data_IF_375950564747
#
_entry.id   IF_375950564747
#
_cell.length_a   1.000
_cell.length_b   1.000
_cell.length_c   1.000
_cell.angle_alpha   90.00
_cell.angle_beta   90.00
_cell.angle_gamma   90.00
#
_symmetry.space_group_name_H-M   'P 1'
#
loop_
_entity.id
_entity.type
_entity.pdbx_description
1 polymer ?
#
# COMPACT_ATOMS: atom_id res chain seq x y z
N UNK A 1 15.90 44.09 7.47
CA UNK A 1 14.52 43.25 7.06
C UNK A 1 14.19 43.02 8.74
N UNK A 2 13.64 44.44 9.68
CA UNK A 2 13.09 44.00 10.40
C UNK A 2 12.18 43.18 10.84
N UNK A 3 12.90 41.99 11.61
CA UNK A 3 11.94 41.34 11.87
C UNK A 3 10.82 41.51 12.93
N UNK A 4 9.48 42.27 12.58
CA UNK A 4 8.53 42.28 13.44
C UNK A 4 8.12 41.23 14.38
N UNK A 5 8.24 41.19 15.51
CA UNK A 5 7.76 40.29 16.43
C UNK A 5 6.27 40.07 16.31
N UNK A 6 5.60 38.87 16.70
CA UNK A 6 4.44 38.33 16.55
C UNK A 6 3.80 37.79 17.95
N UNK A 7 2.73 37.50 17.95
CA UNK A 7 1.85 36.78 19.40
C UNK A 7 1.47 35.50 18.77
N UNK A 8 1.68 34.49 19.89
CA UNK A 8 1.39 33.63 19.32
C UNK A 8 0.05 32.97 19.39
N UNK A 9 -0.74 32.53 18.74
CA UNK A 9 -2.06 32.20 18.96
C UNK A 9 -2.89 31.12 20.08
N UNK A 10 -1.70 30.70 20.38
CA UNK A 10 -1.85 29.70 21.81
C UNK A 10 -1.91 30.44 23.00
N UNK A 11 -0.42 30.55 23.29
CA UNK A 11 -0.20 31.06 24.54
C UNK A 11 -0.11 32.37 24.86
N UNK A 12 -0.36 33.43 23.87
CA UNK A 12 -0.61 34.94 23.61
C UNK A 12 0.95 35.42 24.41
N UNK A 13 2.53 34.63 23.75
CA UNK A 13 3.50 35.27 24.40
C UNK A 13 3.86 35.50 22.74
N UNK A 14 4.87 36.57 22.73
CA UNK A 14 5.46 37.65 21.79
C UNK A 14 6.54 37.22 21.73
N UNK A 15 6.84 36.65 20.32
CA UNK A 15 8.01 35.95 19.70
C UNK A 15 8.24 36.63 18.71
N UNK A 16 9.68 35.99 18.50
CA UNK A 16 10.54 36.44 16.80
C UNK A 16 10.29 35.15 15.57
N UNK A 17 9.73 35.15 14.64
CA UNK A 17 9.40 34.22 13.65
C UNK A 17 10.38 34.16 13.02
N UNK A 18 10.80 32.62 13.17
CA UNK A 18 11.82 31.77 12.32
C UNK A 18 11.16 32.35 10.22
N UNK A 19 10.02 32.70 9.92
CA UNK A 19 8.70 33.19 8.52
C UNK A 19 8.12 33.88 8.65
N UNK A 20 8.03 34.34 7.97
CA UNK A 20 6.59 35.45 7.88
C UNK A 20 5.37 34.56 8.34
N UNK A 21 5.39 33.21 7.89
CA UNK A 21 3.98 32.72 8.06
C UNK A 21 3.92 31.81 9.21
N UNK A 22 4.64 32.06 10.21
CA UNK A 22 4.83 32.06 11.73
C UNK A 22 3.42 31.76 12.58
N UNK A 23 2.49 31.24 13.07
CA UNK A 23 1.88 31.98 13.69
C UNK A 23 1.81 31.10 15.20
N UNK A 24 3.02 30.20 15.69
CA UNK A 24 3.18 29.63 16.93
C UNK A 24 4.39 29.96 17.39
N UNK A 25 4.72 29.87 18.63
CA UNK A 25 5.78 30.29 19.03
C UNK A 25 6.79 29.10 18.78
N UNK A 26 8.33 28.77 19.27
CA UNK A 26 8.86 27.60 18.86
C UNK A 26 8.70 26.68 19.85
N UNK A 27 7.98 26.73 20.89
CA UNK A 27 7.51 26.15 21.89
C UNK A 27 5.90 24.91 21.57
N UNK A 28 5.09 25.66 21.34
CA UNK A 28 3.65 25.57 20.58
C UNK A 28 3.72 24.93 19.43
N UNK A 29 4.41 25.59 18.66
CA UNK A 29 5.00 25.27 17.18
C UNK A 29 4.95 23.67 17.13
N UNK A 30 6.33 23.12 18.00
CA UNK A 30 6.05 21.10 18.43
C UNK A 30 5.03 20.61 18.26
N UNK A 31 3.47 20.94 18.87
CA UNK A 31 2.81 20.10 19.11
C UNK A 31 1.04 21.40 18.94
N UNK A 32 1.09 21.91 18.12
CA UNK A 32 0.53 22.80 18.24
C UNK A 32 -0.99 22.60 19.04
N UNK A 33 -1.59 21.38 18.49
CA UNK A 33 -2.90 20.57 18.98
C UNK A 33 -2.75 19.85 20.45
N UNK A 34 -1.38 19.98 21.24
CA UNK A 34 -1.24 19.25 22.41
C UNK A 34 -1.21 20.36 23.63
N UNK A 35 -0.47 21.80 22.58
CA UNK A 35 -0.65 22.70 23.55
C UNK A 35 -1.63 23.69 23.79
N UNK A 36 -2.68 23.54 22.50
CA UNK A 36 -4.02 23.99 22.72
C UNK A 36 -5.18 23.16 23.88
N UNK A 37 -4.82 22.00 23.62
CA UNK A 37 -5.29 21.07 25.00
C UNK A 37 -4.75 21.50 26.09
N UNK A 38 -3.49 21.79 26.26
CA UNK A 38 -3.20 21.72 28.06
C UNK A 38 -3.62 22.97 28.34
N UNK A 39 -3.76 23.92 27.40
CA UNK A 39 -3.96 25.29 28.10
C UNK A 39 -5.17 25.61 28.24
N UNK A 40 -6.20 25.04 27.12
CA UNK A 40 -7.87 25.11 27.81
C UNK A 40 -8.09 23.76 28.77
N UNK A 41 -7.56 23.23 29.15
CA UNK A 41 -7.46 22.34 30.40
C UNK A 41 -7.01 23.00 31.42
N UNK A 42 -5.48 23.51 31.63
CA UNK A 42 -4.93 24.13 32.65
C UNK A 42 -6.50 25.75 32.97
N UNK A 43 -6.78 25.88 32.06
CA UNK A 43 -7.61 27.40 31.79
C UNK A 43 -9.09 26.54 32.60
N UNK A 44 -10.16 26.02 32.24
CA UNK A 44 -10.88 25.34 33.12
C UNK A 44 -10.56 24.70 34.42
N UNK A 45 -9.55 24.57 34.61
CA UNK A 45 -9.12 24.02 36.25
C UNK A 45 -8.69 25.08 36.78
N UNK A 46 -8.04 26.26 36.27
CA UNK A 46 -7.96 27.34 36.93
C UNK A 46 -9.35 28.43 37.56
N UNK A 47 -10.27 28.18 36.55
CA UNK A 47 -11.77 28.67 36.29
C UNK A 47 -12.95 27.77 37.64
N UNK A 48 -12.20 26.38 37.44
CA UNK A 48 -13.28 25.37 38.71
C UNK A 48 -12.66 25.80 39.55
N UNK A 49 -11.49 25.78 39.83
CA UNK A 49 -10.65 26.05 41.80
C UNK A 49 -10.38 27.35 41.59
N UNK A 50 -10.64 28.78 41.11
CA UNK A 50 -10.22 30.37 41.56
C UNK A 50 -11.33 30.73 40.84
N UNK A 51 -12.10 30.65 39.56
CA UNK A 51 -13.12 31.10 38.87
C UNK A 51 -14.28 31.72 40.09
N UNK A 52 -14.90 30.57 40.77
CA UNK A 52 -16.40 31.35 41.16
C UNK A 52 -16.52 32.03 42.28
N UNK A 53 -15.16 32.33 42.77
CA UNK A 53 -15.05 33.58 44.22
C UNK A 53 -15.73 32.50 45.57
N UNK A 54 -15.88 31.27 45.75
CA UNK A 54 -15.85 30.75 46.77
C UNK A 54 -14.59 30.22 47.14
N UNK A 55 -14.49 30.52 48.56
CA UNK A 55 -13.35 30.26 49.65
C UNK A 55 -13.25 28.38 49.45
N UNK A 56 -11.67 28.27 49.10
CA UNK A 56 -11.02 26.92 48.91
C UNK A 56 -11.78 25.99 50.54
N UNK A 57 -12.67 25.35 50.67
CA UNK A 57 -13.03 24.31 51.29
C UNK A 57 -11.87 23.57 51.37
N UNK A 58 -11.23 23.39 52.73
CA UNK A 58 -10.00 22.30 53.62
C UNK A 58 -10.43 21.45 54.31
N UNK A 59 -10.66 19.93 53.93
CA UNK A 59 -11.43 18.60 54.54
C UNK A 59 -9.62 17.88 54.55
N UNK A 60 -9.50 17.10 56.13
CA UNK A 60 -8.17 17.06 56.47
C UNK A 60 -9.07 15.35 56.21
N UNK A 61 -8.35 14.52 55.51
CA UNK A 61 -8.68 12.96 55.74
C UNK A 61 -7.88 12.23 56.25
N UNK A 62 -7.77 10.67 56.63
CA UNK A 62 -6.56 9.72 56.62
C UNK A 62 -6.55 8.87 55.59
N UNK A 63 -5.50 8.56 55.56
CA UNK A 63 -4.52 8.00 53.88
C UNK A 63 -5.11 6.62 54.71
N UNK A 64 -6.08 5.95 54.41
CA UNK A 64 -6.44 4.06 54.24
C UNK A 64 -5.12 3.08 54.28
N UNK A 65 -3.71 3.36 53.96
CA UNK A 65 -2.90 2.22 53.83
C UNK A 65 -2.00 3.06 54.65
N UNK A 66 -1.57 4.55 54.96
CA UNK A 66 -0.30 5.22 56.10
C UNK A 66 -0.76 5.56 56.88
N UNK A 67 -2.06 5.86 57.18
CA UNK A 67 -2.64 6.45 58.47
C UNK A 67 -2.24 7.87 58.83
N UNK A 68 -1.80 8.75 57.63
CA UNK A 68 -1.29 10.11 57.31
C UNK A 68 -2.08 10.83 56.99
N UNK A 69 -2.67 12.03 58.11
CA UNK A 69 -3.56 12.53 57.88
C UNK A 69 -3.06 13.59 56.53
N UNK A 70 -3.76 14.30 55.64
CA UNK A 70 -3.77 14.78 54.72
C UNK A 70 -4.92 15.62 54.03
N UNK A 71 -4.34 16.94 53.48
CA UNK A 71 -5.19 18.02 53.37
C UNK A 71 -5.88 17.46 52.00
N UNK A 72 -7.49 17.22 51.85
CA UNK A 72 -8.58 17.64 50.49
C UNK A 72 -8.73 19.07 49.57
N UNK A 73 -8.68 19.14 48.47
CA UNK A 73 -9.60 20.36 48.80
C UNK A 73 -10.73 20.89 48.09
N UNK A 74 -11.79 21.63 47.84
CA UNK A 74 -13.23 21.85 47.22
C UNK A 74 -14.10 20.51 47.27
N UNK A 75 -14.39 20.12 48.41
CA UNK A 75 -14.87 18.90 48.61
C UNK A 75 -14.86 17.59 47.92
N UNK A 76 -13.37 17.55 46.80
CA UNK A 76 -12.99 16.16 46.63
C UNK A 76 -12.13 15.33 47.81
N UNK A 77 -13.08 14.26 48.26
CA UNK A 77 -12.32 13.56 49.11
C UNK A 77 -11.38 12.49 48.53
N UNK A 78 -9.93 11.69 48.38
CA UNK A 78 -9.10 10.83 48.37
C UNK A 78 -9.21 10.29 49.51
N UNK A 79 -8.98 8.63 49.40
CA UNK A 79 -9.13 7.77 50.14
C UNK A 79 -7.69 7.72 50.44
N UNK A 80 -6.27 8.13 49.52
CA UNK A 80 -5.03 8.19 50.01
C UNK A 80 -4.84 9.36 49.21
N UNK A 81 -3.74 9.31 50.76
CA UNK A 81 -2.46 10.54 50.42
C UNK A 81 -1.51 10.46 49.28
N UNK A 82 -1.06 9.89 47.78
CA UNK A 82 -0.60 9.65 47.22
C UNK A 82 -0.76 8.27 46.41
N UNK A 83 -0.34 8.50 44.95
CA UNK A 83 -0.25 7.72 43.75
C UNK A 83 0.34 6.18 44.57
N UNK A 84 1.78 6.56 45.38
CA UNK A 84 1.80 5.61 45.81
C UNK A 84 1.69 4.54 47.02
N UNK A 85 1.07 5.13 47.51
CA UNK A 85 0.04 4.96 48.83
C UNK A 85 -1.07 4.16 48.19
N UNK A 86 -1.97 4.54 47.21
CA UNK A 86 -3.13 3.97 46.65
C UNK A 86 -2.12 2.66 45.98
N UNK A 87 -1.82 2.76 45.46
CA UNK A 87 -0.31 1.50 44.61
C UNK A 87 0.16 0.94 45.61
N UNK A 88 0.63 0.99 46.93
CA UNK A 88 0.89 -0.11 47.55
C UNK A 88 -0.27 -1.02 48.63
N UNK A 89 -1.85 -0.23 48.50
CA UNK A 89 -2.45 -0.65 49.28
C UNK A 89 -3.22 -1.69 48.09
N UNK A 90 -3.07 -1.59 46.76
CA UNK A 90 -3.93 -2.08 45.76
C UNK A 90 -3.09 -3.79 46.09
N UNK A 91 -1.61 -3.23 45.70
CA UNK A 91 -0.71 -4.50 46.00
C UNK A 91 -0.97 -5.30 46.89
N UNK A 92 -0.76 -4.71 48.22
CA UNK A 92 -0.87 -5.55 49.52
C UNK A 92 -2.34 -6.32 49.45
N UNK A 93 -3.18 -5.86 48.69
CA UNK A 93 -4.65 -6.72 48.68
C UNK A 93 -4.48 -7.61 47.54
N UNK A 94 -3.85 -7.31 46.39
CA UNK A 94 -3.51 -8.31 45.47
C UNK A 94 -3.12 -9.65 45.31
N UNK A 95 -3.71 -10.82 44.82
CA UNK A 95 -3.36 -12.28 44.62
C UNK A 95 -2.99 -12.57 43.33
N UNK A 96 -1.92 -13.24 42.85
CA UNK A 96 -1.88 -14.44 41.56
C UNK A 96 -3.08 -14.75 41.40
N UNK A 97 -4.14 -14.58 40.09
CA UNK A 97 -4.93 -15.11 39.65
C UNK A 97 -4.95 -16.66 38.97
N UNK A 98 -3.98 -16.82 39.14
CA UNK A 98 -3.73 -18.21 38.89
C UNK A 98 -3.35 -19.12 40.38
N UNK A 99 -2.78 -18.76 41.08
CA UNK A 99 -2.23 -19.64 42.63
C UNK A 99 -2.74 -19.07 43.89
N UNK A 100 -2.96 -18.04 43.55
CA UNK A 100 -3.80 -17.09 44.93
C UNK A 100 -2.98 -16.79 46.11
N UNK A 101 -1.45 -17.00 45.22
CA UNK A 101 -0.29 -16.56 46.43
C UNK A 101 -0.41 -15.13 46.25
N UNK A 102 -0.29 -14.25 47.74
CA UNK A 102 -0.05 -12.88 47.95
C UNK A 102 1.32 -12.09 47.01
N UNK A 103 0.91 -11.00 46.07
CA UNK A 103 1.86 -10.78 44.95
C UNK A 103 3.13 -10.13 46.26
N UNK A 104 3.24 -9.35 47.35
CA UNK A 104 3.80 -9.30 48.66
C UNK A 104 5.22 -10.28 48.51
N UNK A 105 4.89 -11.65 48.59
CA UNK A 105 5.98 -12.34 48.15
C UNK A 105 6.75 -12.76 47.03
N UNK A 106 6.37 -11.91 46.14
CA UNK A 106 6.89 -12.35 44.73
C UNK A 106 7.86 -11.34 44.25
N UNK A 107 8.75 -11.67 43.51
CA UNK A 107 10.00 -10.44 42.54
C UNK A 107 9.10 -9.68 42.02
N UNK A 108 8.22 -9.72 41.79
CA UNK A 108 7.01 -8.78 41.11
C UNK A 108 6.17 -7.60 42.21
N UNK A 109 6.58 -6.64 41.95
CA UNK A 109 5.96 -5.43 42.80
C UNK A 109 5.16 -4.94 42.06
N UNK A 110 4.81 -4.78 40.86
CA UNK A 110 4.44 -3.82 39.83
C UNK A 110 2.66 -3.64 39.75
N UNK A 111 2.74 -2.47 40.08
CA UNK A 111 1.12 -2.12 40.08
C UNK A 111 0.01 -2.32 38.72
N UNK A 112 -0.32 -3.48 38.74
CA UNK A 112 -1.26 -3.88 37.02
C UNK A 112 -2.37 -2.83 37.09
N UNK A 113 -2.84 -2.28 37.87
CA UNK A 113 -4.08 -1.89 37.84
C UNK A 113 -5.45 -2.67 38.60
N UNK A 114 -6.00 -2.68 37.36
CA UNK A 114 -7.58 -3.60 37.34
C UNK A 114 -6.96 -4.34 36.57
N UNK A 115 -5.78 -4.77 35.73
CA UNK A 115 -6.14 -6.05 34.76
C UNK A 115 -5.36 -7.18 36.26
N UNK A 116 -5.96 -8.56 36.01
CA UNK A 116 -4.78 -10.00 36.29
C UNK A 116 -3.60 -9.67 36.51
N UNK A 117 -3.36 -9.99 37.73
CA UNK A 117 -1.51 -10.18 37.93
C UNK A 117 -1.50 -11.60 38.15
N UNK A 118 -0.49 -12.44 37.92
CA UNK A 118 0.80 -13.46 37.68
C UNK A 118 2.23 -13.15 38.37
N UNK A 119 1.70 -14.51 39.34
CA UNK A 119 3.17 -14.17 40.38
C UNK A 119 4.48 -14.93 39.34
N UNK A 120 3.85 -15.57 38.15
CA UNK A 120 4.96 -15.64 36.75
C UNK A 120 4.54 -15.64 35.64
N UNK A 121 5.64 -16.06 34.59
CA UNK A 121 5.11 -16.64 33.75
C UNK A 121 4.24 -17.68 32.92
N UNK A 122 4.70 -18.66 33.76
CA UNK A 122 4.15 -19.89 34.03
C UNK A 122 2.39 -19.62 34.54
N UNK A 123 2.43 -19.12 35.53
CA UNK A 123 1.25 -19.24 35.98
C UNK A 123 -0.07 -18.51 34.80
N UNK A 124 0.55 -17.19 34.39
CA UNK A 124 -0.13 -16.68 33.73
C UNK A 124 -0.44 -17.41 31.95
N UNK A 125 0.33 -17.89 31.80
CA UNK A 125 0.74 -19.42 30.59
C UNK A 125 -1.11 -20.58 30.81
N UNK A 126 -0.49 -20.61 32.30
CA UNK A 126 -1.44 -21.95 32.72
C UNK A 126 -2.58 -21.17 32.82
N UNK A 127 -3.13 -19.94 33.34
CA UNK A 127 -4.30 -19.23 33.65
C UNK A 127 -5.31 -19.11 32.33
N UNK A 128 -4.29 -18.59 31.59
CA UNK A 128 -4.77 -18.63 29.96
C UNK A 128 -5.50 -19.44 29.24
N UNK A 129 -4.36 -20.72 29.54
CA UNK A 129 -5.06 -22.33 28.76
C UNK A 129 -6.06 -22.13 29.49
N UNK A 130 -6.34 -22.65 30.82
CA UNK A 130 -7.32 -22.92 31.35
C UNK A 130 -8.89 -21.82 31.17
N UNK A 131 -8.36 -20.96 31.10
CA UNK A 131 -9.74 -19.88 30.40
C UNK A 131 -10.11 -20.36 28.86
N UNK A 132 -9.26 -20.46 28.17
CA UNK A 132 -9.78 -20.97 26.69
C UNK A 132 -10.08 -22.66 26.62
N UNK A 133 -9.75 -23.04 27.21
CA UNK A 133 -10.40 -24.71 27.63
C UNK A 133 -11.79 -24.42 28.02
N UNK A 134 -11.74 -23.32 29.15
CA UNK A 134 -13.37 -23.60 29.63
C UNK A 134 -14.32 -22.65 28.84
N UNK A 135 -13.50 -21.50 27.85
CA UNK A 135 -14.30 -20.91 26.55
C UNK A 135 -14.51 -21.61 25.50
N UNK A 136 -13.60 -22.83 25.18
CA UNK A 136 -14.01 -23.51 23.90
C UNK A 136 -12.94 -22.89 22.94
N UNK A 137 -12.11 -21.65 23.50
CA UNK A 137 -11.32 -21.18 21.97
C UNK A 137 -9.78 -22.17 21.96
N UNK A 138 -9.64 -22.86 22.37
CA UNK A 138 -7.95 -23.84 22.51
C UNK A 138 -7.92 -24.11 21.07
N UNK A 139 -6.76 -24.04 21.02
CA UNK A 139 -6.53 -23.98 19.29
C UNK A 139 -5.64 -25.03 18.90
N UNK A 140 -5.41 -25.64 18.05
CA UNK A 140 -4.54 -27.32 17.94
C UNK A 140 -3.66 -26.92 16.56
N UNK A 141 -2.63 -26.92 16.56
CA UNK A 141 -1.27 -26.56 16.11
C UNK A 141 -1.80 -27.36 14.57
N UNK A 142 -1.58 -27.50 14.00
CA UNK A 142 -2.14 -28.33 12.37
C UNK A 142 -0.74 -29.38 12.47
N UNK A 143 0.73 -28.31 12.83
CA UNK A 143 1.80 -28.97 12.07
C UNK A 143 2.48 -30.32 13.02
N UNK A 144 2.06 -29.76 14.32
CA UNK A 144 2.80 -30.53 15.93
C UNK A 144 1.78 -30.98 16.90
N UNK A 145 0.26 -30.47 16.64
CA UNK A 145 -0.44 -31.40 17.18
C UNK A 145 -1.10 -30.43 18.28
N UNK A 146 -0.14 -29.30 19.52
CA UNK A 146 -0.06 -28.91 20.56
C UNK A 146 -0.88 -27.93 20.88
N UNK A 147 -1.76 -28.12 22.21
CA UNK A 147 -2.76 -27.23 22.44
C UNK A 147 -2.48 -25.70 22.95
N UNK A 148 -2.94 -24.70 22.28
CA UNK A 148 -2.12 -23.15 22.54
C UNK A 148 -3.41 -22.21 22.53
N UNK A 149 -3.21 -20.95 22.76
CA UNK A 149 -3.83 -19.81 22.82
C UNK A 149 -4.02 -18.44 22.12
N UNK A 150 -2.55 -18.38 21.33
CA UNK A 150 -2.50 -17.78 20.46
C UNK A 150 -3.38 -17.37 19.40
N UNK A 151 -3.77 -15.90 18.92
CA UNK A 151 -4.11 -15.28 17.68
C UNK A 151 -3.58 -16.32 16.31
N UNK A 152 -2.43 -17.05 16.28
CA UNK A 152 -2.00 -17.60 15.27
C UNK A 152 -2.76 -19.04 15.01
N UNK A 153 -2.28 -19.27 13.67
CA UNK A 153 -2.55 -20.84 13.39
C UNK A 153 -1.62 -21.78 13.58
N UNK A 154 -0.75 -21.84 13.90
CA UNK A 154 0.58 -22.65 14.65
C UNK A 154 0.95 -22.16 15.98
N UNK A 155 1.29 -22.93 17.15
CA UNK A 155 1.86 -22.59 18.05
C UNK A 155 3.40 -21.79 18.23
N UNK A 156 4.20 -21.76 16.91
CA UNK A 156 5.65 -21.01 17.26
C UNK A 156 5.83 -20.98 15.68
N UNK A 157 6.53 -20.14 15.83
CA UNK A 157 7.54 -19.90 14.24
C UNK A 157 8.16 -21.34 13.50
N UNK A 158 8.87 -21.67 14.77
CA UNK A 158 9.32 -23.19 14.04
C UNK A 158 8.27 -24.29 13.50
N UNK A 159 7.00 -23.89 13.98
CA UNK A 159 6.07 -25.06 13.51
C UNK A 159 5.32 -24.60 11.90
N UNK A 160 5.24 -23.21 12.22
CA UNK A 160 5.25 -22.10 10.61
C UNK A 160 6.10 -23.13 9.59
N UNK A 161 7.34 -22.40 10.02
CA UNK A 161 7.91 -22.86 8.72
C UNK A 161 8.35 -24.36 8.45
N UNK A 162 7.88 -25.15 9.30
CA UNK A 162 8.03 -26.62 8.56
C UNK A 162 6.94 -26.91 7.69
N UNK A 163 5.70 -26.44 8.52
CA UNK A 163 4.55 -26.27 7.35
C UNK A 163 4.22 -25.93 6.42
N UNK A 164 5.43 -24.87 5.93
CA UNK A 164 5.63 -24.36 4.74
C UNK A 164 6.87 -24.83 3.65
N UNK A 165 7.64 -25.54 4.61
CA UNK A 165 8.71 -26.32 3.78
C UNK A 165 8.10 -27.65 3.55
N UNK A 166 7.39 -28.41 4.21
CA UNK A 166 6.68 -29.64 3.65
C UNK A 166 5.75 -29.01 2.30
N UNK A 167 5.25 -27.84 2.40
CA UNK A 167 4.12 -27.70 1.21
C UNK A 167 4.94 -26.85 0.07
N UNK A 168 6.14 -26.68 0.59
CA UNK A 168 7.19 -26.67 -1.01
C UNK A 168 7.46 -27.69 -1.53
N UNK A 169 7.97 -28.95 -0.35
CA UNK A 169 8.70 -29.65 -1.01
C UNK A 169 7.27 -30.68 -2.00
N UNK A 170 6.14 -30.84 -1.15
CA UNK A 170 4.90 -31.31 -1.88
C UNK A 170 4.67 -30.45 -3.66
N UNK A 171 4.67 -29.14 -3.44
CA UNK A 171 4.33 -28.42 -4.70
C UNK A 171 5.82 -28.82 -5.67
N UNK A 172 6.67 -29.22 -4.80
CA UNK A 172 8.16 -29.89 -6.07
C UNK A 172 8.24 -31.09 -6.55
N UNK A 173 7.13 -32.03 -5.39
CA UNK A 173 6.94 -33.28 -5.96
C UNK A 173 5.58 -33.53 -7.33
N UNK A 174 4.97 -32.17 -6.90
CA UNK A 174 4.01 -32.43 -7.85
C UNK A 174 4.24 -32.12 -9.00
N UNK A 175 5.36 -31.32 -9.12
CA UNK A 175 6.20 -30.36 -10.50
C UNK A 175 6.91 -31.55 -11.03
N UNK A 176 7.38 -32.07 -10.54
CA UNK A 176 8.57 -33.25 -11.20
C UNK A 176 7.84 -34.51 -11.63
N UNK A 177 6.49 -34.58 -10.91
CA UNK A 177 5.64 -35.79 -11.46
C UNK A 177 4.70 -35.47 -12.24
N UNK A 178 4.38 -34.32 -12.95
CA UNK A 178 3.47 -33.80 -13.47
C UNK A 178 1.91 -33.78 -13.06
N UNK A 179 1.68 -34.17 -11.63
CA UNK A 179 0.29 -33.99 -10.91
C UNK A 179 0.12 -33.01 -10.47
N UNK A 180 -1.77 -32.90 -10.08
CA UNK A 180 -2.06 -31.84 -9.72
C UNK A 180 -3.26 -32.04 -8.39
N UNK A 181 -3.17 -31.42 -7.72
CA UNK A 181 -4.38 -32.09 -6.75
C UNK A 181 -5.82 -31.34 -6.93
N UNK A 182 -6.55 -31.77 -7.73
CA UNK A 182 -8.34 -31.54 -7.46
C UNK A 182 -8.52 -30.80 -6.10
N UNK A 183 -9.00 -29.45 -6.78
CA UNK A 183 -9.89 -28.77 -5.46
C UNK A 183 -11.03 -28.76 -4.90
N UNK A 184 -11.54 -30.14 -5.73
CA UNK A 184 -12.98 -30.48 -4.61
C UNK A 184 -12.65 -31.85 -3.65
N UNK A 185 -11.70 -32.37 -4.89
CA UNK A 185 -11.65 -33.88 -3.67
C UNK A 185 -10.45 -33.99 -3.42
N UNK A 186 -9.23 -33.04 -3.02
CA UNK A 186 -7.94 -33.10 -2.73
C UNK A 186 -6.92 -34.09 -3.47
N UNK A 187 -7.60 -35.20 -4.06
CA UNK A 187 -6.88 -36.06 -4.77
C UNK A 187 -5.82 -35.94 -5.89
N UNK A 188 -4.48 -36.68 -6.21
CA UNK A 188 -3.59 -36.21 -6.74
C UNK A 188 -3.81 -36.87 -8.22
N UNK A 189 -3.77 -36.19 -8.90
CA UNK A 189 -4.20 -36.78 -10.67
C UNK A 189 -3.34 -36.01 -11.76
N UNK A 190 -3.11 -36.40 -13.49
CA UNK A 190 -2.49 -36.42 -13.95
C UNK A 190 -3.62 -35.30 -15.11
N UNK A 191 -3.20 -34.50 -15.50
CA UNK A 191 -4.12 -33.78 -16.76
C UNK A 191 -4.07 -32.33 -16.94
N UNK A 192 -4.18 -31.75 -18.11
CA UNK A 192 -4.74 -30.42 -17.70
C UNK A 192 -5.86 -29.71 -17.63
N UNK A 193 -6.63 -30.10 -17.35
CA UNK A 193 -7.77 -29.71 -16.43
C UNK A 193 -7.32 -29.49 -14.64
N UNK A 194 -8.39 -28.76 -13.78
CA UNK A 194 -8.08 -28.54 -12.79
C UNK A 194 -9.19 -29.55 -11.53
N UNK A 195 -9.84 -30.05 -11.88
CA UNK A 195 -10.21 -31.57 -11.37
C UNK A 195 -9.84 -32.54 -12.10
N UNK A 196 -9.85 -34.00 -10.97
CA UNK A 196 -9.63 -35.43 -11.48
C UNK A 196 -10.34 -35.84 -12.33
N UNK A 197 -11.76 -35.42 -12.45
CA UNK A 197 -12.97 -36.10 -12.79
C UNK A 197 -14.16 -35.40 -13.32
N UNK A 198 -15.07 -35.61 -14.03
CA UNK A 198 -15.83 -35.04 -14.95
C UNK A 198 -16.82 -34.59 -13.59
N UNK A 199 -17.23 -35.44 -12.70
CA UNK A 199 -17.80 -35.29 -11.17
C UNK A 199 -17.53 -34.22 -10.80
N UNK A 200 -15.91 -34.18 -10.34
CA UNK A 200 -15.61 -33.19 -9.56
C UNK A 200 -15.34 -32.19 -9.88
N UNK A 201 -15.84 -32.00 -11.40
CA UNK A 201 -15.89 -30.57 -12.27
C UNK A 201 -17.39 -30.22 -11.96
N UNK A 202 -18.37 -31.07 -12.18
CA UNK A 202 -20.32 -31.22 -11.91
C UNK A 202 -20.35 -30.38 -10.11
N UNK A 203 -19.70 -31.48 -9.40
CA UNK A 203 -19.68 -31.40 -8.28
C UNK A 203 -19.47 -29.31 -7.51
N UNK A 204 -18.37 -28.89 -8.40
CA UNK A 204 -17.69 -27.86 -7.97
C UNK A 204 -18.62 -26.75 -9.05
N UNK A 205 -19.26 -26.93 -9.56
CA UNK A 205 -20.43 -26.09 -10.52
C UNK A 205 -21.65 -25.97 -9.96
N UNK A 206 -22.13 -27.13 -9.31
CA UNK A 206 -23.58 -27.08 -8.44
C UNK A 206 -23.09 -26.24 -6.96
N UNK A 207 -21.94 -26.23 -6.50
CA UNK A 207 -22.16 -25.42 -5.45
C UNK A 207 -21.55 -23.55 -5.71
N UNK A 208 -21.40 -23.75 -7.28
CA UNK A 208 -20.73 -21.92 -7.17
C UNK A 208 -22.23 -21.14 -7.02
N UNK A 209 -21.27 -19.86 -6.43
CA UNK A 209 -22.08 -19.24 -6.39
C UNK A 209 -22.59 -18.26 -7.69
N UNK A 210 -23.77 -18.40 -7.56
CA UNK A 210 -24.93 -17.37 -8.69
C UNK A 210 -25.70 -16.23 -8.23
N UNK A 211 -25.43 -15.22 -9.09
CA UNK A 211 -26.08 -14.05 -9.03
C UNK A 211 -26.45 -13.52 -10.39
N UNK A 212 -27.37 -12.62 -9.92
CA UNK A 212 -28.36 -11.68 -11.29
C UNK A 212 -27.12 -10.95 -11.44
N UNK A 213 -26.97 -10.58 -13.21
CA UNK A 213 -26.62 -9.67 -13.91
C UNK A 213 -26.69 -9.30 -15.04
N UNK A 214 -26.38 -7.91 -15.67
CA UNK A 214 -26.45 -7.72 -16.63
C UNK A 214 -25.64 -8.34 -18.04
N UNK A 215 -26.04 -8.71 -19.24
CA UNK A 215 -25.48 -8.98 -20.25
C UNK A 215 -24.66 -8.01 -20.93
N UNK A 216 -23.06 -7.99 -21.13
CA UNK A 216 -22.55 -6.82 -21.66
C UNK A 216 -22.58 -6.35 -23.05
N UNK A 217 -23.45 -7.93 -23.76
CA UNK A 217 -23.97 -7.02 -24.61
C UNK A 217 -25.31 -7.04 -24.88
N UNK A 218 -26.28 -7.63 -25.04
CA UNK A 218 -27.51 -7.58 -25.03
C UNK A 218 -28.22 -6.46 -23.69
N UNK A 219 -27.58 -6.19 -22.60
CA UNK A 219 -28.02 -5.48 -21.53
C UNK A 219 -29.15 -6.27 -20.66
N UNK A 220 -29.93 -7.21 -20.75
CA UNK A 220 -30.60 -7.85 -20.39
C UNK A 220 -29.79 -8.52 -18.70
N UNK A 221 -30.55 -8.62 -17.99
CA UNK A 221 -30.31 -9.00 -16.49
C UNK A 221 -30.79 -10.72 -16.76
N UNK A 222 -29.68 -11.92 -16.30
CA UNK A 222 -29.75 -13.31 -16.34
C UNK A 222 -29.10 -14.00 -15.40
N UNK A 223 -29.42 -14.74 -14.81
CA UNK A 223 -28.99 -15.39 -13.39
C UNK A 223 -27.31 -15.79 -13.88
N UNK A 224 -26.19 -15.76 -13.35
CA UNK A 224 -24.69 -16.38 -13.77
C UNK A 224 -23.79 -17.06 -12.77
N UNK A 225 -23.34 -18.00 -12.76
CA UNK A 225 -22.29 -18.24 -12.04
C UNK A 225 -21.06 -17.74 -11.71
N UNK A 226 -20.52 -17.51 -10.72
CA UNK A 226 -19.82 -16.43 -10.51
C UNK A 226 -18.32 -16.59 -11.48
N UNK A 227 -17.69 -17.59 -12.00
CA UNK A 227 -16.73 -17.70 -12.47
C UNK A 227 -17.08 -16.56 -13.84
N UNK A 228 -18.28 -16.62 -14.39
CA UNK A 228 -18.77 -15.67 -15.32
C UNK A 228 -18.72 -14.40 -15.31
N UNK A 229 -18.31 -13.96 -14.16
CA UNK A 229 -18.94 -12.74 -14.19
C UNK A 229 -18.00 -11.75 -14.70
N UNK A 230 -16.94 -11.95 -15.14
CA UNK A 230 -15.83 -11.09 -15.41
C UNK A 230 -16.61 -10.26 -16.96
N UNK A 231 -17.17 -11.11 -17.65
CA UNK A 231 -17.56 -11.10 -18.68
C UNK A 231 -19.15 -11.72 -19.24
N UNK A 232 -20.45 -11.16 -18.44
CA UNK A 232 -21.44 -11.95 -18.24
C UNK A 232 -21.90 -11.97 -19.54
N UNK A 233 -22.39 -13.07 -20.33
CA UNK A 233 -23.11 -13.07 -21.43
C UNK A 233 -24.49 -14.00 -21.31
N UNK A 234 -25.72 -13.37 -21.50
CA UNK A 234 -27.01 -13.87 -21.47
C UNK A 234 -27.31 -15.15 -22.41
N UNK A 235 -26.28 -15.45 -23.15
CA UNK A 235 -26.78 -16.33 -24.37
C UNK A 235 -25.54 -16.60 -25.28
N UNK A 236 -25.70 -18.05 -26.12
CA UNK A 236 -24.52 -17.63 -26.93
C UNK A 236 -24.48 -17.17 -28.18
N UNK A 237 -25.61 -16.63 -28.56
CA UNK A 237 -25.66 -15.61 -30.03
C UNK A 237 -24.94 -14.69 -29.19
N UNK A 238 -24.62 -14.22 -27.86
CA UNK A 238 -24.07 -12.36 -27.19
C UNK A 238 -22.91 -13.35 -27.28
N UNK A 239 -22.38 -14.61 -26.96
CA UNK A 239 -20.93 -14.88 -26.85
C UNK A 239 -20.11 -14.54 -28.11
N UNK A 240 -21.42 -15.09 -29.43
CA UNK A 240 -20.68 -15.20 -30.95
C UNK A 240 -20.35 -13.46 -31.33
N UNK A 241 -21.84 -12.71 -30.92
CA UNK A 241 -21.07 -11.41 -31.28
C UNK A 241 -19.73 -10.41 -29.97
N UNK A 242 -19.81 -10.95 -28.99
CA UNK A 242 -18.44 -10.54 -27.99
C UNK A 242 -17.53 -10.89 -28.54
N UNK A 243 -17.02 -12.15 -28.86
CA UNK A 243 -15.79 -12.57 -29.66
C UNK A 243 -15.93 -11.94 -30.70
N UNK A 244 -16.93 -11.75 -31.70
CA UNK A 244 -16.34 -11.22 -33.20
C UNK A 244 -15.98 -9.39 -32.63
N UNK A 245 -16.39 -8.80 -31.51
CA UNK A 245 -15.86 -7.26 -31.45
C UNK A 245 -14.34 -6.93 -31.03
N UNK A 246 -13.88 -8.66 -30.19
CA UNK A 246 -12.74 -8.82 -29.56
C UNK A 246 -12.11 -9.04 -30.95
N UNK A 247 -12.40 -9.89 -31.63
CA UNK A 247 -11.71 -10.31 -32.89
C UNK A 247 -11.18 -8.77 -33.51
N UNK A 248 -11.94 -7.91 -33.93
CA UNK A 248 -12.05 -6.74 -34.25
C UNK A 248 -11.40 -5.42 -33.97
N UNK A 249 -11.58 -5.60 -32.24
CA UNK A 249 -10.54 -4.73 -31.68
C UNK A 249 -9.50 -5.09 -31.59
N UNK A 250 -9.15 -6.57 -31.74
CA UNK A 250 -7.73 -6.96 -31.93
C UNK A 250 -6.88 -6.97 -33.54
N UNK A 251 -7.69 -6.77 -34.52
CA UNK A 251 -6.92 -6.47 -35.31
C UNK A 251 -6.58 -4.82 -35.30
N UNK A 252 -7.85 -4.12 -35.16
CA UNK A 252 -8.08 -2.43 -34.88
C UNK A 252 -6.31 -2.12 -34.41
N UNK A 253 -5.94 -2.96 -33.30
CA UNK A 253 -4.85 -2.35 -32.70
C UNK A 253 -3.55 -2.89 -32.83
N UNK A 254 -3.71 -4.19 -33.57
CA UNK A 254 -2.61 -4.39 -34.81
C UNK A 254 -1.84 -3.29 -35.69
N UNK A 255 -3.45 -3.06 -36.64
CA UNK A 255 -3.12 -1.85 -37.62
C UNK A 255 -2.74 -0.69 -37.03
N UNK A 256 -3.14 -0.03 -36.02
CA UNK A 256 -2.73 0.99 -35.06
C UNK A 256 -0.85 1.18 -34.62
N UNK A 257 -0.56 -0.16 -34.45
CA UNK A 257 0.55 -0.74 -34.05
C UNK A 257 1.50 -0.83 -35.08
N UNK A 258 1.07 -1.26 -36.26
CA UNK A 258 1.75 -0.99 -37.60
C UNK A 258 2.02 0.56 -38.37
N UNK A 259 0.98 0.58 -38.62
CA UNK A 259 0.98 2.65 -38.18
C UNK A 259 1.98 3.40 -37.69
N UNK A 260 1.73 3.13 -36.21
CA UNK A 260 3.00 4.00 -35.65
C UNK A 260 4.35 3.59 -35.44
N UNK A 261 4.68 2.25 -35.83
CA UNK A 261 5.92 1.63 -36.39
C UNK A 261 6.45 2.48 -37.39
N UNK A 262 5.84 2.53 -38.49
CA UNK A 262 6.00 2.64 -39.80
C UNK A 262 6.48 4.28 -40.04
N UNK A 263 5.78 5.03 -39.12
CA UNK A 263 6.09 6.37 -38.73
C UNK A 263 7.29 7.24 -37.71
N UNK A 264 7.25 5.96 -36.76
CA UNK A 264 8.72 6.15 -36.37
C UNK A 264 10.15 5.54 -37.39
N UNK A 265 9.87 4.70 -37.90
CA UNK A 265 10.70 4.25 -38.63
C UNK A 265 11.44 5.85 -40.08
N UNK A 266 10.38 6.08 -40.56
CA UNK A 266 9.99 7.49 -41.52
C UNK A 266 10.88 8.41 -40.62
N UNK A 267 10.67 9.04 -39.59
CA UNK A 267 11.13 10.11 -38.82
C UNK A 267 12.65 9.80 -38.56
N UNK A 268 12.90 8.13 -38.50
CA UNK A 268 14.40 7.99 -37.61
C UNK A 268 15.20 8.31 -39.18
N UNK A 269 14.64 7.58 -39.97
CA UNK A 269 14.84 7.79 -41.46
C UNK A 269 15.43 9.07 -42.23
N UNK A 270 14.40 10.03 -41.91
CA UNK A 270 13.89 11.78 -42.44
C UNK A 270 15.73 12.19 -41.35
N UNK A 271 15.61 11.79 -39.74
CA UNK A 271 16.72 12.53 -39.07
C UNK A 271 17.87 12.02 -39.72
N UNK A 272 18.23 10.21 -39.89
CA UNK A 272 19.35 10.07 -40.30
C UNK A 272 19.65 10.92 -41.74
N UNK A 273 18.78 10.91 -42.64
CA UNK A 273 19.34 11.84 -43.70
C UNK A 273 19.93 13.20 -43.50
N UNK A 274 18.91 13.74 -42.55
CA UNK A 274 19.42 15.46 -42.22
C UNK A 274 21.13 15.19 -41.59
N UNK A 275 21.40 14.43 -40.75
CA UNK A 275 22.30 14.06 -40.33
C UNK A 275 23.44 13.57 -41.16
N UNK A 276 23.38 13.35 -42.34
CA UNK A 276 24.45 12.87 -43.28
C UNK A 276 24.49 14.01 -44.08
N UNK A 277 23.33 14.37 -44.56
CA UNK A 277 23.76 15.93 -45.29
C UNK A 277 24.51 16.63 -44.73
N UNK A 278 24.10 17.22 -43.35
CA UNK A 278 25.11 18.11 -42.08
C UNK A 278 26.56 17.46 -42.20
N UNK A 279 26.95 16.21 -42.51
CA UNK A 279 28.44 15.98 -41.87
C UNK A 279 29.01 16.29 -42.98
N UNK A 280 28.52 15.17 -44.40
CA UNK A 280 29.36 15.38 -45.49
C UNK A 280 28.74 16.17 -46.54
N UNK A 281 27.71 16.89 -46.64
CA UNK A 281 27.07 17.61 -47.94
C UNK A 281 26.17 16.92 -48.94
N UNK A 282 25.33 18.23 -49.43
CA UNK A 282 23.86 17.27 -50.18
C UNK A 282 24.98 16.55 -51.94
N UNK A 283 26.21 17.92 -52.20
CA UNK A 283 26.64 17.25 -53.21
C UNK A 283 27.19 15.23 -53.24
N UNK A 284 27.60 15.20 -51.91
CA UNK A 284 27.29 13.34 -51.92
C UNK A 284 26.58 12.29 -52.17
N UNK A 285 25.12 12.75 -52.25
CA UNK A 285 23.56 12.07 -52.17
C UNK A 285 22.98 12.51 -54.01
N UNK A 286 23.48 14.13 -54.15
CA UNK A 286 22.97 14.47 -55.31
C UNK A 286 23.21 13.63 -56.88
N UNK A 287 22.21 13.21 -57.26
CA UNK A 287 22.56 12.11 -58.51
C UNK A 287 22.26 13.59 -59.81
N UNK A 288 22.33 14.65 -59.86
CA UNK A 288 22.10 15.62 -61.18
C UNK A 288 23.48 15.22 -62.01
N UNK A 289 23.32 14.97 -63.28
CA UNK A 289 24.10 15.11 -64.12
C UNK A 289 25.45 15.77 -64.18
N UNK A 290 26.58 15.69 -64.17
CA UNK A 290 27.44 16.03 -64.53
C UNK A 290 27.43 17.43 -65.56
N UNK A 291 26.61 17.16 -66.52
CA UNK A 291 26.42 17.99 -67.39
C UNK A 291 25.70 19.10 -67.56
N UNK A 292 24.88 19.06 -65.97
CA UNK A 292 23.59 19.86 -65.81
C UNK A 292 24.17 20.44 -64.70
N UNK A 293 25.37 19.96 -63.64
CA UNK A 293 25.65 20.97 -62.78
C UNK A 293 27.12 22.34 -62.93
N UNK A 294 26.81 23.36 -62.77
CA UNK A 294 27.13 24.07 -62.37
C UNK A 294 29.01 23.98 -61.84
N UNK A 295 28.76 23.54 -60.46
CA UNK A 295 29.92 23.38 -59.82
C UNK A 295 30.52 22.05 -60.53
N UNK A 296 30.21 21.19 -61.16
CA UNK A 296 31.03 19.92 -61.93
C UNK A 296 31.74 20.29 -62.85
N UNK A 297 30.80 21.09 -63.99
CA UNK A 297 31.66 21.58 -64.67
C UNK A 297 32.88 22.83 -64.97
N UNK A 298 32.58 23.60 -63.32
CA UNK A 298 33.68 24.64 -63.33
C UNK A 298 34.45 24.24 -62.83
N UNK A 299 34.92 23.31 -62.22
CA UNK A 299 36.01 22.24 -61.39
C UNK A 299 35.44 22.63 -60.06
N UNK A 300 34.38 23.22 -59.37
CA UNK A 300 34.21 23.41 -58.21
C UNK A 300 34.51 24.31 -58.13
N UNK A 301 34.88 25.52 -58.97
CA UNK A 301 35.12 26.92 -58.43
C UNK A 301 33.79 27.78 -58.76
N UNK A 302 32.53 27.38 -59.31
CA UNK A 302 31.79 28.25 -59.21
C UNK A 302 30.59 27.30 -58.70
N UNK A 303 29.48 27.99 -57.80
CA UNK A 303 28.65 27.36 -57.15
C UNK A 303 27.28 27.64 -57.58
N UNK A 304 25.96 26.88 -58.13
CA UNK A 304 24.73 27.05 -58.29
C UNK A 304 23.86 28.67 -57.87
N UNK A 305 23.52 29.31 -58.57
CA UNK A 305 23.11 30.63 -57.96
C UNK A 305 21.77 30.18 -57.07
N UNK A 306 21.82 30.48 -55.64
CA UNK A 306 20.39 30.12 -54.61
C UNK A 306 21.34 28.69 -53.36
N UNK A 307 22.47 28.37 -53.77
CA UNK A 307 22.99 27.30 -53.29
C UNK A 307 23.05 27.52 -51.83
N UNK A 308 23.08 26.95 -50.77
CA UNK A 308 23.56 27.73 -49.40
C UNK A 308 24.77 26.33 -48.73
N UNK A 309 25.58 27.10 -48.18
CA UNK A 309 26.77 26.86 -47.59
C UNK A 309 26.84 26.50 -46.12
N UNK A 310 27.64 25.51 -45.50
CA UNK A 310 27.70 25.59 -44.17
C UNK A 310 29.78 24.91 -44.58
N UNK A 311 30.27 26.32 -44.12
CA UNK A 311 31.82 25.82 -44.73
C UNK A 311 32.32 25.46 -46.20
N UNK A 312 32.49 24.34 -46.32
CA UNK A 312 32.72 24.22 -47.99
C UNK A 312 31.86 23.04 -48.19
N UNK A 313 30.83 22.58 -47.44
CA UNK A 313 29.73 21.53 -47.83
C UNK A 313 28.33 22.27 -48.15
N UNK A 314 27.50 21.58 -49.22
CA UNK A 314 26.33 22.51 -49.64
C UNK A 314 25.50 21.89 -49.23
N UNK A 315 24.74 22.41 -48.17
CA UNK A 315 23.53 22.13 -47.29
C UNK A 315 22.12 22.11 -48.05
N UNK A 316 22.03 22.97 -48.65
CA UNK A 316 20.58 23.44 -49.60
C UNK A 316 20.99 23.76 -51.09
N UNK A 317 20.73 23.22 -51.84
CA UNK A 317 20.64 23.33 -53.55
C UNK A 317 19.77 23.51 -54.31
N UNK A 318 19.30 24.49 -54.86
CA UNK A 318 17.85 24.24 -55.73
C UNK A 318 18.13 23.61 -57.21
N UNK A 319 18.80 22.88 -57.67
CA UNK A 319 19.24 21.59 -58.45
C UNK A 319 19.76 20.62 -57.78
N UNK A 320 19.40 20.13 -56.85
CA UNK A 320 19.50 18.76 -55.72
C UNK A 320 18.58 18.27 -56.52
N UNK A 321 18.40 16.73 -56.82
CA UNK A 321 17.64 15.83 -57.39
C UNK A 321 17.93 14.73 -56.60
N UNK A 322 17.15 13.59 -56.29
CA UNK A 322 16.99 12.78 -55.11
C UNK A 322 16.67 11.55 -56.03
N UNK A 323 15.78 11.15 -56.55
CA UNK A 323 15.74 10.21 -57.86
C UNK A 323 14.60 10.38 -59.06
N UNK A 324 15.04 9.84 -60.38
CA UNK A 324 13.74 10.08 -60.94
C UNK A 324 12.32 9.01 -60.57
N UNK A 325 11.21 9.55 -60.37
CA UNK A 325 9.97 8.49 -60.10
C UNK A 325 9.93 7.98 -61.55
N UNK A 326 10.34 7.08 -61.68
CA UNK A 326 9.44 6.31 -62.99
C UNK A 326 8.16 5.58 -62.74
N UNK A 327 7.80 6.72 -63.22
CA UNK A 327 6.34 6.39 -63.54
C UNK A 327 6.52 5.34 -65.05
N UNK A 328 6.09 3.68 -64.43
CA UNK A 328 6.23 3.21 -65.75
C UNK A 328 4.44 3.21 -66.15
N UNK A 329 4.35 3.15 -67.63
CA UNK A 329 3.11 3.82 -68.36
C UNK A 329 2.76 2.50 -68.28
N UNK A 330 1.28 1.82 -68.38
CA UNK A 330 0.44 1.17 -68.70
C UNK A 330 0.76 -0.04 -69.47
#
# INVERSE_FOLDING_TARGET
METKQKECEICGVWFTPSRSSQKYCPECGKDSTKAWRDLHKHMQYSVARVGTGRPVSKTEVECKYCHKTFTCYNGVTSAYCSKACEAADRIQNTFCACCGKPMLETDDQRDTGWHNWYCSAECREKYLMDAARRNGTLKICPNCGKEFVKDSVFCCNACYQEDRAKKKEYTKYLRDNGLKVCEECGKEFSGLGKFCSAECEALHKDKEPHAYKNCVICHKTFFCPASEMMAPLCSDSCRQEYNRKQEQNKKKAKQIKMVSAAELKAKKKAAAEKKYIAENGLCSICRTSYKDCERMQSNYTASPKGAVFSGSLVIKCPKYTTKKLVHRPA
#
